data_IF_540228163720
#
_entry.id   IF_540228163720
#
_cell.length_a   1.000
_cell.length_b   1.000
_cell.length_c   1.000
_cell.angle_alpha   90.00
_cell.angle_beta   90.00
_cell.angle_gamma   90.00
#
_symmetry.space_group_name_H-M   'P 1'
#
loop_
_entity.id
_entity.type
_entity.pdbx_description
1 polymer ?
#
# COMPACT_ATOMS: atom_id res chain seq x y z
N UNK A 1 67.51 57.85 -20.12
CA UNK A 1 66.90 58.54 -20.88
C UNK A 1 65.85 57.84 -21.16
N UNK A 2 64.57 58.36 -20.67
CA UNK A 2 63.39 57.90 -20.38
C UNK A 2 62.65 56.60 -20.74
N UNK A 3 61.87 56.18 -19.58
CA UNK A 3 60.29 55.82 -20.13
C UNK A 3 59.38 55.17 -21.10
N UNK A 4 58.83 54.38 -20.28
CA UNK A 4 57.32 53.81 -21.05
C UNK A 4 57.14 52.63 -20.40
N UNK A 5 56.21 52.47 -19.42
CA UNK A 5 55.14 51.35 -19.97
C UNK A 5 53.80 51.58 -20.58
N UNK A 6 53.30 50.15 -20.77
CA UNK A 6 52.10 49.99 -20.16
C UNK A 6 51.66 48.11 -21.01
N UNK A 7 51.68 47.14 -19.67
CA UNK A 7 49.99 45.96 -19.51
C UNK A 7 50.31 45.40 -20.18
N UNK A 8 50.49 43.76 -19.62
CA UNK A 8 49.38 42.98 -20.01
C UNK A 8 49.84 41.64 -19.05
N UNK A 9 49.92 40.80 -18.48
CA UNK A 9 48.04 40.44 -18.01
C UNK A 9 48.15 38.74 -17.37
N UNK A 10 47.75 38.58 -16.21
CA UNK A 10 48.57 37.39 -15.94
C UNK A 10 47.57 36.54 -16.06
N UNK A 11 47.84 35.31 -16.40
CA UNK A 11 47.22 34.09 -15.81
C UNK A 11 47.96 32.54 -15.87
N UNK A 12 48.31 32.04 -15.10
CA UNK A 12 48.60 30.47 -15.17
C UNK A 12 48.74 29.78 -13.64
N UNK A 13 47.47 30.31 -13.37
CA UNK A 13 46.61 29.37 -12.09
C UNK A 13 45.83 28.46 -11.92
N UNK A 14 44.85 28.47 -13.26
CA UNK A 14 43.49 27.60 -12.84
C UNK A 14 43.20 26.40 -13.10
N UNK A 15 44.48 26.00 -13.78
CA UNK A 15 44.28 24.49 -15.17
C UNK A 15 44.48 23.59 -14.32
N UNK A 16 45.13 23.46 -12.84
CA UNK A 16 45.85 22.23 -12.29
C UNK A 16 44.97 22.26 -11.06
N UNK A 17 43.67 23.27 -10.36
CA UNK A 17 42.36 23.33 -9.73
C UNK A 17 41.23 22.65 -10.26
N UNK A 18 40.81 22.46 -11.12
CA UNK A 18 40.08 22.02 -11.80
C UNK A 18 40.31 20.14 -12.16
N UNK A 19 41.32 19.72 -12.21
CA UNK A 19 41.60 18.64 -12.90
C UNK A 19 41.31 17.71 -11.23
N UNK A 20 41.24 17.80 -10.78
CA UNK A 20 41.11 17.20 -8.65
C UNK A 20 39.86 17.37 -8.15
N UNK A 21 39.14 18.36 -8.67
CA UNK A 21 37.66 18.93 -8.50
C UNK A 21 36.83 17.56 -9.46
N UNK A 22 37.31 17.11 -10.38
CA UNK A 22 36.19 16.10 -11.48
C UNK A 22 36.45 14.88 -11.46
N UNK A 23 37.52 14.80 -10.90
CA UNK A 23 38.18 13.41 -10.57
C UNK A 23 36.96 12.82 -9.00
N UNK A 24 36.49 13.60 -8.44
CA UNK A 24 35.91 13.01 -7.09
C UNK A 24 34.72 12.87 -7.18
N UNK A 25 33.78 13.23 -8.90
CA UNK A 25 32.02 13.15 -9.38
C UNK A 25 31.94 11.39 -9.93
N UNK A 26 33.08 10.22 -8.71
CA UNK A 26 33.02 9.11 -9.04
C UNK A 26 31.78 8.58 -8.81
N UNK A 27 30.45 8.28 -9.52
CA UNK A 27 29.38 7.60 -9.70
C UNK A 27 29.39 6.42 -8.16
N UNK A 28 29.17 7.10 -7.05
CA UNK A 28 28.55 6.87 -5.92
C UNK A 28 27.03 5.94 -7.02
N UNK A 29 27.36 4.44 -6.76
CA UNK A 29 26.06 4.01 -7.40
C UNK A 29 25.14 3.64 -5.85
N UNK A 30 24.02 4.65 -5.78
CA UNK A 30 23.14 4.31 -4.64
C UNK A 30 23.31 3.24 -4.01
N UNK A 31 23.80 2.50 -3.27
CA UNK A 31 23.92 1.08 -2.49
C UNK A 31 22.81 0.88 -1.96
N UNK A 32 22.14 -0.19 -2.97
CA UNK A 32 20.60 -0.37 -2.95
C UNK A 32 20.81 -1.21 -1.74
N UNK A 33 19.46 -0.66 -0.91
CA UNK A 33 19.35 -1.28 0.81
C UNK A 33 18.71 -2.56 0.76
N UNK A 34 19.68 -3.81 0.73
CA UNK A 34 19.29 -5.25 1.05
C UNK A 34 17.79 -5.28 1.68
N UNK A 35 17.73 -5.26 2.63
CA UNK A 35 16.69 -5.18 3.95
C UNK A 35 15.43 -4.54 3.23
N UNK A 36 15.41 -3.16 2.22
CA UNK A 36 14.47 -3.01 1.93
C UNK A 36 13.53 -3.52 0.97
N UNK A 37 14.58 -3.98 0.06
CA UNK A 37 14.31 -4.99 -1.15
C UNK A 37 13.54 -6.48 -0.52
N UNK A 38 14.03 -7.21 0.56
CA UNK A 38 13.56 -8.69 1.16
C UNK A 38 12.24 -8.26 1.89
N UNK A 39 11.92 -6.96 2.33
CA UNK A 39 10.96 -5.99 3.19
C UNK A 39 9.64 -6.46 1.74
N UNK A 40 10.21 -5.56 0.79
CA UNK A 40 9.20 -5.97 -0.41
C UNK A 40 8.67 -6.94 -0.83
N UNK A 41 9.76 -8.05 -0.77
CA UNK A 41 9.72 -9.32 -1.32
C UNK A 41 8.99 -9.97 -0.21
N UNK A 42 9.00 -10.07 1.19
CA UNK A 42 8.02 -10.26 2.34
C UNK A 42 6.73 -10.31 1.74
N UNK A 43 6.34 -8.68 1.68
CA UNK A 43 5.13 -8.31 1.01
C UNK A 43 4.32 -9.07 0.36
N UNK A 44 4.96 -9.08 -1.04
CA UNK A 44 4.72 -10.31 -2.04
C UNK A 44 4.45 -11.50 -1.66
N UNK A 45 5.80 -11.88 -0.80
CA UNK A 45 5.25 -13.55 -0.61
C UNK A 45 3.85 -13.70 0.44
N UNK A 46 3.64 -12.87 1.63
CA UNK A 46 2.42 -12.81 2.32
C UNK A 46 1.21 -12.37 1.26
N UNK A 47 1.02 -11.56 0.20
CA UNK A 47 0.02 -11.50 -0.23
C UNK A 47 -0.03 -12.82 -1.40
N UNK A 48 0.58 -13.41 -1.72
CA UNK A 48 0.22 -14.55 -2.58
C UNK A 48 0.02 -15.66 -1.55
N UNK A 49 0.48 -15.62 -0.12
CA UNK A 49 0.22 -16.57 0.72
C UNK A 49 -1.11 -16.59 0.96
N UNK A 50 -1.47 -15.28 1.62
CA UNK A 50 -3.08 -14.84 1.80
C UNK A 50 -3.96 -15.13 0.62
N UNK A 51 -3.63 -14.74 -0.65
CA UNK A 51 -4.34 -15.18 -2.11
C UNK A 51 -4.76 -16.49 -2.22
N UNK A 52 -3.87 -17.24 -2.49
CA UNK A 52 -4.12 -18.86 -2.20
C UNK A 52 -4.35 -19.55 -1.29
N UNK A 53 -3.91 -19.48 0.41
CA UNK A 53 -3.92 -20.26 1.27
C UNK A 53 -5.13 -19.67 2.15
N UNK A 54 -5.83 -18.71 2.11
CA UNK A 54 -6.60 -17.61 3.22
C UNK A 54 -7.73 -18.96 3.30
N UNK A 55 -8.81 -18.99 2.17
CA UNK A 55 -9.85 -19.85 1.63
C UNK A 55 -9.45 -21.20 2.50
N UNK A 56 -8.16 -21.18 3.11
CA UNK A 56 -7.61 -23.04 3.62
C UNK A 56 -7.92 -22.85 5.51
N UNK A 57 -6.78 -21.63 5.30
CA UNK A 57 -6.84 -20.85 6.94
C UNK A 57 -7.40 -19.72 7.20
N UNK A 58 -8.66 -19.62 7.87
CA UNK A 58 -9.16 -18.77 8.55
C UNK A 58 -8.47 -17.51 9.35
N UNK A 59 -7.52 -18.01 10.05
CA UNK A 59 -6.59 -16.89 10.64
C UNK A 59 -5.56 -16.35 9.91
N UNK A 60 -5.15 -16.61 8.69
CA UNK A 60 -4.71 -16.10 7.42
C UNK A 60 -5.35 -15.17 6.66
N UNK A 61 -6.78 -15.58 6.31
CA UNK A 61 -7.61 -15.13 5.90
C UNK A 61 -7.79 -13.56 6.04
N UNK A 62 -8.74 -12.31 5.95
CA UNK A 62 -9.23 -11.26 6.09
C UNK A 62 -9.59 -11.33 7.17
N UNK A 63 -9.69 -10.61 8.30
CA UNK A 63 -10.66 -10.05 9.19
C UNK A 63 -12.51 -9.55 8.45
N UNK A 64 -13.61 -10.27 9.01
CA UNK A 64 -14.73 -9.43 8.23
C UNK A 64 -14.60 -8.53 8.31
N UNK A 65 -14.64 -7.39 9.25
CA UNK A 65 -14.71 -6.27 9.66
C UNK A 65 -13.72 -5.44 10.88
N UNK A 66 -13.96 -5.92 11.69
CA UNK A 66 -13.63 -5.11 13.15
C UNK A 66 -12.37 -6.57 13.20
N UNK A 67 -11.24 -5.94 13.54
CA UNK A 67 -9.87 -7.26 14.11
C UNK A 67 -9.11 -7.19 13.10
N UNK A 68 -7.80 -7.51 13.21
CA UNK A 68 -6.80 -8.21 12.84
C UNK A 68 -6.56 -9.47 12.08
N UNK A 69 -5.75 -9.95 10.86
CA UNK A 69 -5.43 -10.69 10.61
C UNK A 69 -4.03 -10.86 9.89
N UNK A 70 -3.57 -12.01 9.82
CA UNK A 70 -2.08 -11.79 8.65
C UNK A 70 -2.25 -10.99 7.63
N UNK A 71 -3.54 -11.10 6.93
CA UNK A 71 -3.89 -10.63 5.60
C UNK A 71 -3.99 -9.08 5.74
N UNK A 72 -3.99 -8.62 6.82
CA UNK A 72 -4.26 -7.22 6.86
C UNK A 72 -3.25 -6.31 7.07
N UNK A 73 -2.18 -6.43 7.26
CA UNK A 73 -0.95 -6.43 7.56
C UNK A 73 -0.03 -5.75 6.28
N UNK A 74 -0.62 -6.90 5.06
CA UNK A 74 0.11 -7.16 3.81
C UNK A 74 0.02 -5.06 2.71
N UNK A 75 -0.65 -4.83 2.87
CA UNK A 75 -1.31 -3.45 2.21
C UNK A 75 -0.41 -2.15 3.26
N UNK A 76 -0.28 -2.56 4.79
CA UNK A 76 0.19 -1.17 5.38
C UNK A 76 1.63 -1.33 5.08
N UNK A 77 1.84 -2.60 4.95
CA UNK A 77 3.83 -3.15 4.66
C UNK A 77 3.98 -2.23 3.60
N UNK A 78 3.34 -2.56 2.36
CA UNK A 78 3.65 -2.00 0.93
C UNK A 78 3.33 -0.44 0.78
N UNK A 79 2.38 0.70 1.62
CA UNK A 79 2.32 1.71 1.82
C UNK A 79 3.75 1.79 2.37
N UNK A 80 4.00 1.70 3.52
CA UNK A 80 5.33 2.04 4.09
C UNK A 80 6.46 1.58 3.52
N UNK A 81 6.35 0.29 2.81
CA UNK A 81 7.76 0.19 2.10
C UNK A 81 8.27 1.60 0.81
N UNK A 82 6.82 1.83 0.50
CA UNK A 82 7.26 2.65 -0.60
C UNK A 82 7.30 4.27 -0.07
N UNK A 83 7.15 4.68 1.01
CA UNK A 83 7.47 5.89 1.70
C UNK A 83 8.90 5.60 2.41
N UNK A 84 9.64 4.77 2.51
CA UNK A 84 11.02 4.29 2.88
C UNK A 84 11.60 4.47 1.83
N UNK A 85 11.40 4.22 0.37
CA UNK A 85 12.09 3.92 -1.00
C UNK A 85 11.83 5.44 -1.32
N UNK A 86 10.77 6.20 -0.97
CA UNK A 86 10.98 7.94 -1.65
C UNK A 86 11.93 8.34 -1.17
N UNK A 87 12.18 8.09 0.36
CA UNK A 87 13.46 8.81 1.16
C UNK A 87 14.75 8.65 0.57
N UNK A 88 15.16 7.73 0.00
CA UNK A 88 16.36 7.16 -1.01
C UNK A 88 16.64 7.64 -2.01
N UNK A 89 15.53 7.81 -2.78
CA UNK A 89 15.50 8.45 -4.34
C UNK A 89 15.45 9.53 -4.62
N UNK A 90 14.54 10.19 -3.67
CA UNK A 90 14.63 12.11 -4.14
C UNK A 90 15.84 12.69 -2.88
N UNK A 91 17.20 12.58 -3.67
CA UNK A 91 17.69 13.33 -3.42
C UNK A 91 17.81 14.64 -3.42
N UNK A 92 17.17 15.42 -2.80
CA UNK A 92 17.19 16.96 -2.83
C UNK A 92 17.39 17.39 -4.36
N UNK A 93 16.21 17.63 -5.48
CA UNK A 93 15.93 18.26 -6.16
C UNK A 93 15.89 19.35 -6.40
N UNK A 94 17.23 20.30 -6.68
CA UNK A 94 17.15 21.69 -7.07
C UNK A 94 16.01 22.03 -8.14
N UNK A 95 15.76 21.48 -8.66
CA UNK A 95 14.50 22.06 -9.75
C UNK A 95 13.17 21.18 -9.35
N UNK A 96 12.32 21.67 -8.47
CA UNK A 96 11.02 21.28 -7.95
C UNK A 96 9.95 21.20 -8.84
N UNK A 97 9.40 21.87 -10.19
CA UNK A 97 8.54 22.12 -11.07
C UNK A 97 9.00 20.33 -11.69
N UNK A 98 10.36 20.11 -12.07
CA UNK A 98 10.24 19.02 -12.98
C UNK A 98 10.87 17.73 -12.24
N UNK A 99 11.02 18.25 -10.70
CA UNK A 99 10.54 16.51 -9.65
C UNK A 99 9.30 16.43 -9.45
N UNK A 100 8.28 17.41 -9.81
CA UNK A 100 6.64 17.29 -9.64
C UNK A 100 6.22 16.72 -11.01
N UNK A 101 6.84 16.97 -11.63
CA UNK A 101 6.35 16.47 -12.75
C UNK A 101 6.43 15.24 -13.05
N UNK A 102 7.68 14.72 -12.55
CA UNK A 102 7.97 12.71 -12.84
C UNK A 102 7.07 12.23 -11.56
N UNK A 103 7.05 12.93 -10.59
CA UNK A 103 6.07 12.45 -9.40
C UNK A 103 4.88 11.96 -10.33
N UNK A 104 4.49 12.99 -10.91
CA UNK A 104 2.69 12.85 -11.18
C UNK A 104 2.97 12.12 -12.33
N UNK A 105 3.75 11.70 -13.06
CA UNK A 105 3.88 10.73 -14.16
C UNK A 105 4.04 9.61 -13.76
N UNK A 106 4.59 9.47 -12.78
CA UNK A 106 4.91 7.65 -11.87
C UNK A 106 3.43 7.56 -11.49
N UNK A 107 2.80 8.25 -10.82
CA UNK A 107 1.67 8.17 -10.21
C UNK A 107 0.33 8.02 -11.24
N UNK A 108 0.74 8.35 -12.33
CA UNK A 108 -0.97 8.20 -13.24
C UNK A 108 -0.33 6.81 -14.43
N UNK A 109 1.13 6.40 -14.12
CA UNK A 109 1.62 5.20 -14.63
C UNK A 109 1.04 4.54 -13.64
N UNK A 110 1.34 4.10 -12.64
CA UNK A 110 0.97 3.23 -11.86
C UNK A 110 -0.60 3.08 -11.60
N UNK A 111 -1.16 4.03 -11.28
CA UNK A 111 -2.98 4.28 -11.24
C UNK A 111 -3.17 4.04 -12.40
N UNK A 112 -2.92 4.22 -13.99
CA UNK A 112 -3.29 3.04 -15.30
C UNK A 112 -3.59 2.12 -15.42
N UNK A 113 -2.13 1.52 -14.48
CA UNK A 113 -2.16 -0.09 -14.92
C UNK A 113 -2.47 -0.11 -13.88
N UNK A 114 -3.06 0.13 -12.65
CA UNK A 114 -3.93 -0.49 -11.27
C UNK A 114 -5.59 -0.58 -12.30
N UNK A 115 -5.95 0.31 -13.08
CA UNK A 115 -7.02 0.02 -13.63
C UNK A 115 -7.43 -0.80 -14.48
N UNK A 116 -6.26 -1.10 -15.76
CA UNK A 116 -6.20 -1.98 -16.21
C UNK A 116 -6.17 -3.64 -15.88
N UNK A 117 -5.36 -3.74 -14.84
CA UNK A 117 -5.33 -5.08 -13.91
C UNK A 117 -6.33 -5.15 -13.32
N UNK A 118 -6.97 -4.49 -12.86
CA UNK A 118 -8.54 -4.45 -12.13
C UNK A 118 -9.87 -4.65 -13.02
N UNK A 119 -9.85 -4.03 -13.69
CA UNK A 119 -10.70 -3.89 -14.97
C UNK A 119 -11.20 -5.47 -15.67
N UNK A 120 -10.24 -6.29 -15.32
CA UNK A 120 -10.76 -7.78 -15.96
C UNK A 120 -10.52 -8.01 -16.87
N UNK A 121 -9.88 -7.00 -17.49
CA UNK A 121 -9.15 -7.42 -19.07
C UNK A 121 -8.51 -8.75 -19.49
N UNK A 122 -8.08 -9.20 -18.60
CA UNK A 122 -7.68 -10.88 -18.62
C UNK A 122 -8.45 -11.51 -17.98
N UNK A 123 -9.42 -12.69 -18.36
CA UNK A 123 -11.01 -13.28 -17.20
C UNK A 123 -10.05 -14.74 -17.10
N UNK A 124 -10.53 -14.97 -15.83
CA UNK A 124 -9.93 -16.58 -15.47
C UNK A 124 -10.53 -17.43 -16.84
N UNK A 125 -9.81 -18.54 -16.08
CA UNK A 125 -9.89 -19.97 -17.29
C UNK A 125 -10.95 -20.11 -17.50
N UNK A 126 -12.45 -19.88 -16.68
CA UNK A 126 -13.87 -20.38 -17.24
C UNK A 126 -14.40 -19.52 -18.02
N UNK A 127 -14.02 -18.24 -18.49
CA UNK A 127 -14.53 -17.60 -19.20
C UNK A 127 -14.09 -16.71 -20.67
N UNK A 128 -14.59 -17.17 -21.94
CA UNK A 128 -14.06 -16.63 -23.01
C UNK A 128 -14.23 -15.28 -23.89
N UNK A 129 -14.71 -14.39 -22.89
CA UNK A 129 -15.28 -13.38 -22.68
C UNK A 129 -14.03 -12.11 -23.05
N UNK A 130 -13.86 -12.01 -23.97
CA UNK A 130 -12.03 -10.45 -23.97
C UNK A 130 -13.23 -9.95 -23.36
N UNK A 131 -12.71 -8.87 -22.79
CA UNK A 131 -13.53 -7.04 -22.56
C UNK A 131 -13.21 -7.16 -21.56
N UNK A 132 -12.94 -5.37 -20.78
CA UNK A 132 -13.56 -4.57 -19.66
C UNK A 132 -14.91 -4.14 -19.70
N UNK A 133 -15.91 -4.40 -19.11
CA UNK A 133 -17.31 -3.97 -19.14
C UNK A 133 -16.90 -2.41 -18.06
N UNK A 134 -17.04 -1.18 -19.07
CA UNK A 134 -16.46 0.10 -18.47
C UNK A 134 -17.57 0.35 -18.04
N UNK A 135 -18.81 -0.19 -17.55
CA UNK A 135 -20.23 0.55 -16.91
C UNK A 135 -19.80 -0.27 -15.46
N UNK A 136 -18.91 -1.02 -15.17
CA UNK A 136 -18.74 -2.00 -13.97
C UNK A 136 -17.05 -2.25 -13.47
N UNK A 137 -16.48 -0.93 -14.27
CA UNK A 137 -15.15 -1.36 -13.81
C UNK A 137 -14.67 -0.31 -12.72
N UNK A 138 -13.72 -0.96 -11.78
CA UNK A 138 -13.34 -0.71 -10.45
C UNK A 138 -12.59 0.21 -10.66
N UNK A 139 -12.99 1.48 -10.01
CA UNK A 139 -12.08 2.49 -9.92
C UNK A 139 -10.37 3.01 -8.80
N UNK A 140 -11.02 2.09 -7.76
CA UNK A 140 -10.12 2.02 -6.44
C UNK A 140 -9.48 0.80 -6.15
N UNK A 141 -8.65 0.63 -6.02
CA UNK A 141 -7.68 -0.47 -6.14
C UNK A 141 -6.54 -0.42 -5.28
N UNK A 142 -5.57 -1.68 -5.04
CA UNK A 142 -4.44 -1.74 -4.49
C UNK A 142 -3.54 -0.80 -4.98
N UNK A 143 -3.09 -0.62 -6.46
CA UNK A 143 -2.58 0.31 -6.85
C UNK A 143 -2.66 1.65 -6.98
N UNK A 144 -4.14 1.87 -7.11
CA UNK A 144 -4.53 3.22 -7.19
C UNK A 144 -4.27 3.76 -5.71
N UNK A 145 -4.40 2.99 -4.65
CA UNK A 145 -3.93 3.38 -3.19
C UNK A 145 -3.01 3.58 -3.22
N UNK A 146 -1.87 2.89 -3.74
CA UNK A 146 0.07 3.09 -3.32
C UNK A 146 0.18 4.26 -4.37
N UNK A 147 -0.82 4.78 -5.29
CA UNK A 147 0.01 5.77 -6.23
C UNK A 147 -0.76 7.05 -5.38
N UNK A 148 -2.15 6.98 -4.51
CA UNK A 148 -2.08 8.30 -3.61
C UNK A 148 -1.10 8.16 -2.60
N UNK A 149 -1.08 7.31 -1.79
CA UNK A 149 0.38 7.31 -0.93
C UNK A 149 1.40 7.56 -1.05
N UNK A 150 1.99 7.49 -2.59
CA UNK A 150 3.19 7.60 -3.22
C UNK A 150 3.41 9.08 -3.54
N UNK A 151 2.23 9.52 -4.17
CA UNK A 151 2.07 11.09 -4.94
C UNK A 151 2.36 12.52 -3.52
N UNK A 152 1.41 11.93 -2.15
CA UNK A 152 1.26 12.69 -1.02
C UNK A 152 2.53 12.70 -0.88
N UNK A 153 3.13 11.68 0.11
CA UNK A 153 4.66 12.00 0.13
C UNK A 153 5.34 12.68 -0.26
N UNK A 154 5.38 12.13 -2.01
CA UNK A 154 6.22 12.51 -2.32
C UNK A 154 6.32 13.87 -2.79
N UNK A 155 5.11 14.67 -2.83
CA UNK A 155 4.73 16.36 -2.76
C UNK A 155 5.47 16.62 -1.53
N UNK A 156 5.03 16.25 0.02
CA UNK A 156 5.50 16.14 0.96
C UNK A 156 7.29 16.13 0.90
N UNK A 157 7.93 15.72 0.10
CA UNK A 157 9.31 15.64 0.10
C UNK A 157 9.77 16.35 -0.88
N UNK A 158 8.83 16.78 -1.91
CA UNK A 158 9.57 18.16 -2.80
C UNK A 158 9.48 19.58 -1.98
N UNK A 159 8.20 19.47 -1.77
CA UNK A 159 7.48 20.93 -0.85
C UNK A 159 8.09 21.27 0.27
N UNK A 160 8.42 20.19 1.31
CA UNK A 160 8.77 20.48 2.81
C UNK A 160 10.49 19.94 2.60
N UNK A 161 11.47 20.45 2.04
CA UNK A 161 12.60 20.40 2.23
C UNK A 161 13.49 20.57 3.35
N UNK A 162 13.68 19.33 3.69
CA UNK A 162 14.61 19.42 5.35
C UNK A 162 15.80 20.64 5.10
N UNK A 163 16.45 21.82 5.65
CA UNK A 163 17.73 22.13 5.41
C UNK A 163 18.38 21.33 6.71
N UNK A 164 19.65 20.89 6.62
CA UNK A 164 20.49 20.02 6.96
C UNK A 164 20.85 20.26 8.41
N UNK A 165 20.62 19.67 9.71
CA UNK A 165 21.43 19.65 10.89
C UNK A 165 21.25 18.24 11.41
N UNK A 166 22.48 17.85 11.90
CA UNK A 166 22.45 16.43 11.82
C UNK A 166 22.45 16.38 13.79
N UNK A 167 21.77 15.25 14.44
CA UNK A 167 21.36 14.42 15.61
C UNK A 167 19.10 14.76 15.90
N UNK A 168 19.55 14.48 17.38
CA UNK A 168 17.88 14.02 18.14
C UNK A 168 17.16 15.56 17.64
N UNK A 169 17.22 16.32 16.59
CA UNK A 169 16.17 17.39 16.55
C UNK A 169 15.63 16.40 15.15
N UNK A 170 15.66 15.71 14.72
CA UNK A 170 14.96 14.80 13.72
C UNK A 170 13.21 15.06 13.56
N UNK A 171 12.88 15.10 14.78
CA UNK A 171 11.44 15.28 14.84
C UNK A 171 11.00 16.58 14.92
N UNK A 172 11.75 17.38 15.32
CA UNK A 172 11.63 18.97 15.47
C UNK A 172 12.09 19.32 13.26
N UNK A 173 12.73 18.92 12.83
CA UNK A 173 12.61 19.10 11.73
C UNK A 173 11.62 18.87 10.69
N UNK A 174 11.15 17.38 10.89
CA UNK A 174 10.06 16.92 9.92
C UNK A 174 8.51 17.24 10.17
N UNK A 175 8.75 18.64 11.93
CA UNK A 175 7.44 18.92 12.11
C UNK A 175 6.63 19.04 11.54
N UNK A 176 6.80 19.70 9.96
CA UNK A 176 5.68 20.01 9.25
C UNK A 176 4.96 18.73 8.09
N UNK A 177 6.16 17.74 8.15
CA UNK A 177 5.07 16.53 7.84
C UNK A 177 4.45 15.43 8.81
N UNK A 178 4.61 15.89 10.13
CA UNK A 178 4.48 15.37 10.81
C UNK A 178 2.58 16.20 11.18
N UNK A 179 2.46 17.35 11.12
CA UNK A 179 1.56 18.03 10.89
C UNK A 179 0.06 17.66 10.42
N UNK A 180 1.00 17.09 9.03
CA UNK A 180 0.34 16.66 7.80
C UNK A 180 -0.21 15.48 7.88
N UNK A 181 0.29 14.61 8.45
CA UNK A 181 -0.59 13.50 9.23
C UNK A 181 -1.48 13.25 10.12
N UNK A 182 -1.11 14.75 10.75
CA UNK A 182 -2.47 14.77 11.97
C UNK A 182 -3.71 15.68 10.88
N UNK A 183 -3.16 16.41 10.01
CA UNK A 183 -4.97 17.13 9.26
C UNK A 183 -4.90 15.65 9.13
N UNK A 184 -4.45 15.01 8.00
CA UNK A 184 -4.81 13.63 7.11
C UNK A 184 -6.43 12.87 8.26
N UNK A 185 -5.32 12.83 9.35
CA UNK A 185 -6.15 11.82 10.67
C UNK A 185 -7.53 12.72 10.90
N UNK A 186 -7.18 13.62 11.16
CA UNK A 186 -8.53 14.86 11.54
C UNK A 186 -9.17 14.86 10.06
N UNK A 187 -9.15 15.04 9.53
CA UNK A 187 -10.23 15.02 8.14
C UNK A 187 -10.89 13.60 8.14
N UNK A 188 -9.80 12.68 8.16
CA UNK A 188 -10.34 11.24 8.07
C UNK A 188 -11.49 11.06 9.13
N UNK A 189 -11.22 11.57 10.09
CA UNK A 189 -11.94 11.23 11.81
C UNK A 189 -13.66 11.96 11.59
N UNK A 190 -12.80 13.30 11.29
CA UNK A 190 -14.26 14.62 10.93
C UNK A 190 -14.82 13.89 9.96
N UNK A 191 -14.79 13.53 8.57
CA UNK A 191 -15.90 12.66 7.74
C UNK A 191 -16.44 11.26 8.33
N UNK A 192 -15.28 10.10 9.03
CA UNK A 192 -15.99 9.36 9.32
C UNK A 192 -17.24 9.41 10.56
N UNK A 193 -16.84 9.84 11.27
CA UNK A 193 -17.67 10.21 12.38
C UNK A 193 -18.67 11.62 12.58
N UNK A 194 -18.73 12.54 11.52
CA UNK A 194 -19.36 13.51 11.43
C UNK A 194 -20.16 14.25 10.53
N UNK A 195 -20.10 13.11 9.38
CA UNK A 195 -20.97 12.77 8.13
C UNK A 195 -22.30 11.64 8.48
N UNK A 196 -23.45 12.31 7.93
CA UNK A 196 -24.53 11.96 8.14
C UNK A 196 -24.96 10.77 7.08
N UNK A 197 -25.01 9.80 7.33
CA UNK A 197 -25.53 8.57 6.61
C UNK A 197 -27.24 8.67 6.29
N UNK A 198 -27.64 8.87 4.89
CA UNK A 198 -29.22 8.81 4.57
C UNK A 198 -29.06 7.56 4.05
N UNK A 199 -30.93 6.86 4.51
CA UNK A 199 -30.76 6.01 3.92
C UNK A 199 -30.97 5.06 2.20
N UNK A 200 -30.37 4.22 1.78
CA UNK A 200 -30.04 3.64 0.39
C UNK A 200 -30.44 2.66 -0.10
N UNK A 201 -30.46 2.63 -0.98
CA UNK A 201 -31.11 1.58 -1.94
C UNK A 201 -30.23 1.29 -3.34
N UNK A 202 -29.93 -0.01 -3.49
CA UNK A 202 -29.66 -0.63 -4.89
C UNK A 202 -30.23 -1.80 -5.38
N UNK A 203 -30.07 -2.16 -6.14
CA UNK A 203 -30.58 -3.52 -7.40
C UNK A 203 -29.42 -4.23 -7.73
N UNK A 204 -29.45 -5.40 -7.29
CA UNK A 204 -29.14 -6.78 -7.63
C UNK A 204 -29.47 -6.98 -9.29
N UNK A 205 -28.73 -7.32 -10.20
CA UNK A 205 -29.58 -8.18 -11.34
C UNK A 205 -29.18 -9.82 -10.84
N UNK A 206 -29.87 -10.86 -10.76
CA UNK A 206 -29.64 -11.67 -10.96
C UNK A 206 -30.36 -12.71 -12.45
N UNK A 207 -30.18 -14.35 -12.30
CA UNK A 207 -30.11 -14.82 -13.61
C UNK A 207 -32.15 -14.48 -13.67
N UNK A 208 -33.02 -14.61 -12.40
CA UNK A 208 -34.46 -14.38 -12.33
C UNK A 208 -35.11 -12.75 -12.44
N UNK A 209 -33.84 -12.07 -12.46
CA UNK A 209 -34.79 -10.64 -12.63
C UNK A 209 -33.89 -9.61 -11.54
N UNK A 210 -34.36 -8.18 -11.68
CA UNK A 210 -33.68 -7.74 -10.40
C UNK A 210 -34.47 -7.20 -9.02
N UNK A 211 -33.33 -7.59 -8.43
CA UNK A 211 -34.38 -7.74 -6.73
C UNK A 211 -33.75 -6.41 -6.19
N UNK A 212 -34.29 -4.79 -5.80
CA UNK A 212 -33.50 -3.93 -5.35
C UNK A 212 -33.97 -4.20 -3.87
N UNK A 213 -33.00 -3.90 -2.87
CA UNK A 213 -32.62 -3.38 -1.85
C UNK A 213 -32.57 -2.32 -1.21
N UNK A 214 -33.47 -2.18 0.26
CA UNK A 214 -33.58 -0.76 0.84
C UNK A 214 -32.35 -1.14 1.79
N UNK A 215 -31.72 -0.26 2.67
CA UNK A 215 -31.03 -0.04 3.64
C UNK A 215 -31.21 1.07 4.59
N UNK A 216 -31.80 0.89 5.80
CA UNK A 216 -31.95 1.76 6.45
C UNK A 216 -31.37 2.12 7.44
N UNK A 217 -30.56 3.47 7.40
CA UNK A 217 -29.00 4.19 8.32
C UNK A 217 -29.68 5.21 9.34
N UNK A 218 -29.57 6.28 8.80
CA UNK A 218 -30.33 7.72 9.37
C UNK A 218 -29.68 7.56 10.25
N UNK A 219 -28.18 7.76 10.35
CA UNK A 219 -26.98 7.67 11.37
C UNK A 219 -26.08 8.32 11.15
N UNK A 220 -25.63 8.78 12.66
CA UNK A 220 -23.85 9.32 12.35
C UNK A 220 -22.77 8.61 12.88
N UNK A 221 -21.49 8.54 12.29
CA UNK A 221 -20.99 8.09 12.79
C UNK A 221 -20.83 6.41 13.33
N UNK A 222 -21.35 5.97 12.86
CA UNK A 222 -21.74 4.68 12.56
C UNK A 222 -20.65 3.97 11.73
N UNK A 223 -20.07 3.06 12.19
CA UNK A 223 -18.92 2.75 11.98
C UNK A 223 -18.97 0.77 11.32
N UNK A 224 -20.33 0.23 11.42
CA UNK A 224 -20.85 -0.75 10.66
C UNK A 224 -20.80 -0.71 9.34
N UNK A 225 -20.83 -2.41 8.29
CA UNK A 225 -20.63 -1.82 7.32
C UNK A 225 -21.49 -1.64 6.00
N UNK A 226 -22.81 -1.13 6.48
CA UNK A 226 -23.70 -0.46 5.62
C UNK A 226 -24.47 0.81 6.25
N UNK A 227 -23.82 1.19 7.30
CA UNK A 227 -24.12 2.72 7.39
C UNK A 227 -23.24 3.72 7.72
N UNK A 228 -21.78 3.33 7.55
CA UNK A 228 -20.84 4.06 7.30
C UNK A 228 -20.67 5.20 6.25
N UNK A 229 -19.83 6.48 7.33
CA UNK A 229 -19.81 7.68 5.98
C UNK A 229 -18.50 7.32 4.86
N UNK A 230 -17.55 6.30 5.06
CA UNK A 230 -16.74 6.09 3.95
C UNK A 230 -17.71 5.10 2.38
N UNK A 231 -18.55 4.13 2.84
CA UNK A 231 -19.26 3.58 1.70
C UNK A 231 -20.13 4.54 1.35
N UNK A 232 -20.60 5.53 2.23
CA UNK A 232 -21.51 6.51 0.87
C UNK A 232 -20.53 7.25 0.23
N UNK A 233 -19.52 7.92 0.94
CA UNK A 233 -18.94 8.87 0.16
C UNK A 233 -18.30 8.04 -1.42
N UNK A 234 -18.07 6.81 -1.33
CA UNK A 234 -17.77 5.99 -2.55
C UNK A 234 -18.81 5.47 -3.26
N UNK A 235 -19.72 5.27 -2.48
CA UNK A 235 -21.27 5.06 -3.24
C UNK A 235 -21.19 6.42 -4.27
N UNK A 236 -21.44 7.69 -4.01
CA UNK A 236 -21.78 8.65 -4.24
C UNK A 236 -21.03 9.31 -5.62
N UNK A 237 -19.28 9.00 -5.16
CA UNK A 237 -18.70 9.52 -5.94
C UNK A 237 -17.83 8.56 -6.86
N UNK A 238 -17.69 7.23 -6.70
CA UNK A 238 -17.31 6.17 -7.35
C UNK A 238 -18.51 5.55 -8.46
N UNK A 239 -19.82 5.66 -7.52
CA UNK A 239 -20.88 4.85 -8.22
C UNK A 239 -21.41 3.50 -7.88
N UNK A 240 -22.12 3.07 -7.28
CA UNK A 240 -22.60 1.73 -6.91
C UNK A 240 -22.02 0.52 -8.09
N UNK A 241 -21.54 0.59 -9.31
CA UNK A 241 -21.53 -0.55 -9.97
C UNK A 241 -19.90 -0.27 -10.16
N UNK A 242 -19.14 0.89 -9.57
CA UNK A 242 -17.86 0.51 -9.89
C UNK A 242 -16.89 0.17 -8.32
N UNK A 243 -17.94 -0.29 -7.37
CA UNK A 243 -17.48 -0.76 -6.56
C UNK A 243 -17.33 -2.06 -6.16
N UNK A 244 -16.06 -3.00 -5.11
CA UNK A 244 -16.13 -3.88 -5.48
C UNK A 244 -17.02 -5.03 -5.05
N UNK A 245 -17.25 -5.72 -5.94
CA UNK A 245 -18.81 -6.65 -5.90
C UNK A 245 -18.56 -7.80 -5.02
N UNK A 246 -16.96 -8.17 -4.19
CA UNK A 246 -16.97 -9.13 -3.13
C UNK A 246 -16.30 -8.76 -2.05
N UNK A 247 -17.39 -7.95 -1.47
CA UNK A 247 -16.45 -7.37 0.06
C UNK A 247 -16.39 -8.45 0.88
N UNK A 248 -15.33 -8.08 2.15
CA UNK A 248 -14.64 -9.46 2.99
C UNK A 248 -16.38 -9.62 3.81
N UNK A 249 -16.59 -8.57 4.42
CA UNK A 249 -18.16 -8.62 5.26
C UNK A 249 -18.86 -9.26 4.99
N UNK A 250 -19.00 -10.42 3.67
CA UNK A 250 -19.97 -11.03 3.09
C UNK A 250 -19.81 -12.39 4.24
N UNK A 251 -18.25 -12.70 4.85
CA UNK A 251 -17.91 -13.82 5.68
C UNK A 251 -18.12 -13.60 6.54
N UNK A 252 -18.82 -12.64 7.47
CA UNK A 252 -19.52 -12.39 8.27
C UNK A 252 -20.65 -13.33 9.03
N UNK A 253 -20.64 -13.83 10.13
CA UNK A 253 -21.81 -14.41 10.44
C UNK A 253 -23.11 -14.67 10.30
N UNK A 254 -23.28 -13.03 10.41
CA UNK A 254 -24.95 -12.37 9.96
C UNK A 254 -25.10 -12.63 8.95
N UNK A 255 -24.24 -12.62 7.84
CA UNK A 255 -24.24 -13.22 6.32
C UNK A 255 -23.96 -14.47 5.78
N UNK A 256 -23.49 -15.23 6.69
CA UNK A 256 -23.91 -17.05 6.71
C UNK A 256 -24.83 -17.55 7.03
N UNK A 257 -25.94 -17.97 6.28
CA UNK A 257 -27.16 -18.28 7.21
C UNK A 257 -26.86 -19.87 7.31
N UNK A 258 -26.50 -20.40 8.20
CA UNK A 258 -26.69 -21.50 8.34
C UNK A 258 -27.80 -22.71 8.55
N UNK A 259 -27.87 -23.28 7.30
CA UNK A 259 -28.18 -24.62 7.21
C UNK A 259 -29.87 -24.73 6.34
N UNK A 260 -29.86 -25.17 5.58
CA UNK A 260 -30.97 -26.11 4.55
C UNK A 260 -32.76 -25.55 4.85
N UNK A 261 -32.94 -24.74 4.25
CA UNK A 261 -34.76 -24.51 4.16
C UNK A 261 -35.45 -23.75 4.84
N UNK A 262 -35.66 -22.81 5.65
CA UNK A 262 -36.10 -22.21 6.17
C UNK A 262 -35.35 -20.25 6.17
N UNK A 263 -34.24 -20.50 6.22
CA UNK A 263 -34.27 -18.65 6.24
C UNK A 263 -33.39 -18.02 5.45
N UNK A 264 -33.98 -17.68 4.17
CA UNK A 264 -33.93 -16.64 3.13
C UNK A 264 -34.55 -15.64 3.58
N UNK A 265 -35.20 -15.36 4.50
CA UNK A 265 -35.80 -14.18 5.32
C UNK A 265 -35.04 -13.20 6.14
N UNK A 266 -34.20 -13.45 7.00
CA UNK A 266 -33.31 -13.43 7.77
C UNK A 266 -31.86 -12.16 7.55
N UNK A 267 -31.48 -12.55 6.27
CA UNK A 267 -30.08 -11.74 5.90
C UNK A 267 -30.60 -10.26 5.77
N UNK A 268 -29.38 -9.46 6.13
CA UNK A 268 -29.79 -8.10 6.44
C UNK A 268 -29.49 -7.85 4.94
N UNK A 269 -30.13 -6.91 4.68
CA UNK A 269 -29.96 -5.95 2.62
C UNK A 269 -28.55 -5.73 2.55
N UNK A 270 -27.71 -5.15 3.29
CA UNK A 270 -26.10 -4.93 2.94
C UNK A 270 -25.34 -6.03 2.79
N UNK A 271 -25.58 -6.97 3.13
CA UNK A 271 -25.00 -8.54 2.94
C UNK A 271 -24.47 -8.52 1.46
N UNK A 272 -25.72 -7.76 0.23
CA UNK A 272 -25.04 -8.45 -0.79
C UNK A 272 -24.92 -6.68 -1.38
N UNK A 273 -24.69 -5.71 -0.65
CA UNK A 273 -23.77 -5.08 -1.65
C UNK A 273 -22.92 -4.47 -1.66
N UNK A 274 -22.04 -4.08 -2.68
CA UNK A 274 -20.48 -3.41 -2.81
C UNK A 274 -19.86 -2.82 -1.97
N UNK A 275 -19.00 -3.05 -1.73
CA UNK A 275 -17.92 -2.06 -0.88
C UNK A 275 -16.69 -2.26 -1.26
N UNK A 276 -15.55 -0.83 -1.10
CA UNK A 276 -14.64 -0.92 -1.39
C UNK A 276 -13.45 -0.75 -0.19
N UNK A 277 -13.18 -0.91 0.51
CA UNK A 277 -11.90 -0.80 1.45
C UNK A 277 -10.60 -0.19 0.40
N UNK A 278 -10.81 0.09 -0.51
CA UNK A 278 -9.40 1.36 -1.02
C UNK A 278 -9.91 2.04 -1.29
N UNK A 279 -11.24 2.69 -1.20
CA UNK A 279 -11.81 3.53 -1.47
C UNK A 279 -11.40 5.02 -0.83
N UNK A 280 -11.84 5.76 -1.38
CA UNK A 280 -11.69 7.56 -1.07
C UNK A 280 -11.63 8.08 0.13
N UNK A 281 -11.86 7.25 0.96
CA UNK A 281 -11.82 8.11 2.16
C UNK A 281 -10.30 7.47 3.33
N UNK A 282 -10.38 6.18 2.77
CA UNK A 282 -9.31 4.95 3.70
C UNK A 282 -7.98 5.70 2.67
N UNK A 283 -7.84 6.51 1.89
CA UNK A 283 -6.90 6.86 0.80
C UNK A 283 -6.39 7.95 1.17
N UNK A 284 -6.62 8.68 2.78
CA UNK A 284 -6.23 9.79 3.34
C UNK A 284 -5.30 9.01 3.96
N UNK A 285 -5.63 7.72 4.80
CA UNK A 285 -4.84 7.55 6.47
C UNK A 285 -4.20 6.18 5.25
N UNK A 286 -4.08 5.68 4.36
CA UNK A 286 -2.90 5.14 3.75
C UNK A 286 -2.23 5.97 3.00
N UNK A 287 -2.06 7.52 2.67
CA UNK A 287 -1.52 8.12 2.50
C UNK A 287 -0.24 8.39 3.83
N UNK A 288 -1.01 8.72 5.00
CA UNK A 288 -0.33 9.07 6.58
C UNK A 288 0.31 7.73 6.27
N UNK A 289 0.19 6.14 6.11
CA UNK A 289 0.75 5.36 6.20
C UNK A 289 2.33 5.71 5.30
N UNK A 290 2.11 6.04 4.45
CA UNK A 290 3.57 6.28 3.38
C UNK A 290 4.30 7.44 4.01
N UNK A 291 3.43 8.67 4.39
CA UNK A 291 4.60 9.38 5.19
C UNK A 291 5.01 8.87 6.34
N UNK A 292 4.68 8.11 7.13
CA UNK A 292 5.01 7.31 8.20
C UNK A 292 6.28 6.69 7.27
N UNK A 293 6.26 5.68 6.68
CA UNK A 293 6.80 5.09 6.16
C UNK A 293 8.26 6.21 5.64
N UNK A 294 8.54 7.42 5.03
CA UNK A 294 8.99 8.56 4.28
C UNK A 294 9.98 8.77 5.93
N UNK A 295 9.46 8.71 7.05
CA UNK A 295 10.55 9.05 8.45
C UNK A 295 11.20 8.20 8.14
N UNK A 296 11.08 6.66 8.36
CA UNK A 296 12.11 5.71 8.32
C UNK A 296 12.87 6.07 7.75
N UNK A 297 12.97 6.24 6.02
CA UNK A 297 13.52 6.24 4.93
C UNK A 297 14.75 7.61 5.43
N UNK A 298 14.08 8.82 5.91
CA UNK A 298 15.07 10.28 6.34
C UNK A 298 15.99 9.48 7.63
N UNK A 299 15.54 9.07 9.04
CA UNK A 299 16.48 8.39 9.76
C UNK A 299 17.36 7.53 8.74
N UNK A 300 17.14 6.50 8.02
CA UNK A 300 18.24 5.75 7.57
C UNK A 300 18.95 6.61 6.60
N UNK A 301 18.84 8.06 6.23
CA UNK A 301 19.82 8.56 5.14
C UNK A 301 20.33 9.14 5.94
N UNK A 302 20.11 9.76 7.10
CA UNK A 302 20.12 11.12 7.97
C UNK A 302 21.20 10.31 9.14
N UNK A 303 21.00 8.89 9.92
CA UNK A 303 21.91 8.07 10.73
C UNK A 303 22.84 7.70 9.90
N UNK A 304 24.17 7.88 10.27
CA UNK A 304 25.28 7.06 9.88
C UNK A 304 25.24 5.26 10.56
N UNK A 305 25.10 5.74 11.45
CA UNK A 305 25.51 4.64 12.64
C UNK A 305 23.98 3.83 12.97
N UNK A 306 24.56 2.66 12.91
CA UNK A 306 23.42 1.19 12.73
C UNK A 306 22.74 1.16 13.77
N UNK A 307 23.56 1.88 15.41
CA UNK A 307 22.35 1.89 16.81
C UNK A 307 21.25 2.79 16.94
N UNK A 308 22.01 4.33 16.36
CA UNK A 308 21.13 5.17 15.95
C UNK A 308 20.24 4.90 14.91
N UNK A 309 20.14 4.19 14.32
CA UNK A 309 18.82 4.23 13.40
C UNK A 309 17.79 2.91 13.73
N UNK A 310 18.24 2.34 14.85
CA UNK A 310 17.38 0.87 15.16
C UNK A 310 16.90 2.00 16.55
N UNK A 311 17.69 2.68 17.09
CA UNK A 311 16.89 3.21 18.60
C UNK A 311 16.28 4.06 17.89
N UNK A 312 15.97 5.09 17.41
CA UNK A 312 15.09 5.91 16.73
C UNK A 312 14.42 5.78 15.99
N UNK A 313 14.18 4.22 15.30
CA UNK A 313 13.25 3.10 14.39
C UNK A 313 12.35 2.73 15.73
N UNK A 314 13.09 2.11 16.73
CA UNK A 314 12.59 1.38 17.85
C UNK A 314 10.96 2.01 18.65
N UNK A 315 11.85 3.50 19.19
CA UNK A 315 11.31 3.93 19.54
C UNK A 315 9.72 5.03 18.85
N UNK A 316 10.29 5.18 17.26
CA UNK A 316 9.00 5.35 16.52
C UNK A 316 8.07 4.55 16.77
N UNK A 317 8.08 2.78 16.66
CA UNK A 317 7.45 2.25 16.34
C UNK A 317 6.70 1.68 17.75
N UNK A 318 7.27 1.82 18.93
CA UNK A 318 6.81 1.78 20.28
C UNK A 318 5.84 2.57 20.04
N UNK A 319 6.18 4.05 20.15
CA UNK A 319 5.40 4.71 20.42
C UNK A 319 4.32 4.85 19.50
N UNK A 320 4.04 5.05 18.08
CA UNK A 320 2.94 4.10 17.17
C UNK A 320 1.72 3.33 17.87
N UNK A 321 3.08 2.15 18.30
CA UNK A 321 2.12 1.29 18.87
C UNK A 321 1.25 1.28 19.88
N UNK A 322 2.12 1.68 21.04
CA UNK A 322 1.23 2.45 22.64
C UNK A 322 0.22 3.11 21.79
N UNK A 323 -0.13 4.59 21.22
CA UNK A 323 -0.93 5.38 20.83
C UNK A 323 -2.13 4.47 19.79
N UNK A 324 -1.70 3.56 18.81
CA UNK A 324 -2.55 2.95 18.01
C UNK A 324 -3.51 1.74 18.68
N UNK A 325 -3.29 1.10 20.02
CA UNK A 325 -3.52 0.22 20.99
C UNK A 325 -4.22 0.94 21.80
N UNK A 326 -4.36 2.67 22.49
CA UNK A 326 -4.56 3.09 23.63
C UNK A 326 -5.99 3.59 22.67
N UNK A 327 -6.28 3.97 22.03
CA UNK A 327 -6.89 4.26 20.67
C UNK A 327 -8.33 3.25 20.53
N UNK A 328 -7.69 1.92 20.12
CA UNK A 328 -8.68 1.19 19.89
C UNK A 328 -9.08 0.80 21.54
N UNK A 329 -8.90 0.48 22.79
CA UNK A 329 -9.05 0.56 24.27
C UNK A 329 -10.25 1.64 24.45
N UNK A 330 -10.08 3.10 23.54
CA UNK A 330 -10.61 4.01 24.06
C UNK A 330 -12.40 3.74 22.88
N UNK A 331 -12.20 3.11 22.27
CA UNK A 331 -12.95 2.66 21.23
C UNK A 331 -13.00 3.18 19.64
N UNK A 332 -12.52 3.40 19.06
CA UNK A 332 -11.79 3.54 17.97
C UNK A 332 -10.86 1.87 17.08
N UNK A 333 -11.74 1.00 16.72
CA UNK A 333 -11.94 -0.43 16.42
C UNK A 333 -10.68 -0.26 16.01
N UNK A 334 -9.99 -1.73 15.64
CA UNK A 334 -9.20 -1.98 14.46
C UNK A 334 -9.98 -2.17 13.35
N UNK A 335 -10.10 -1.14 12.45
CA UNK A 335 -10.81 -2.07 11.24
C UNK A 335 -10.19 -1.32 9.53
N UNK A 336 -9.82 -2.35 8.97
CA UNK A 336 -9.04 -2.59 7.96
C UNK A 336 -10.20 -1.67 6.55
N UNK A 337 -11.00 -2.11 6.60
CA UNK A 337 -12.14 -1.78 5.31
C UNK A 337 -12.15 -0.26 5.70
N UNK A 338 -12.32 0.28 6.67
CA UNK A 338 -12.16 1.74 6.97
C UNK A 338 -10.89 2.51 7.08
N UNK A 339 -9.98 1.62 6.98
CA UNK A 339 -8.43 2.04 7.31
C UNK A 339 -8.88 3.16 8.91
N UNK A 340 -9.23 3.02 9.85
CA UNK A 340 -9.53 3.29 10.48
C UNK A 340 -7.80 3.82 11.48
N UNK A 341 -7.99 5.10 12.23
CA UNK A 341 -6.67 5.26 12.51
C UNK A 341 -5.68 4.16 13.70
N UNK A 342 -6.72 4.22 14.02
CA UNK A 342 -6.08 2.59 15.73
C UNK A 342 -5.37 1.76 14.34
N UNK A 343 -5.81 1.14 13.49
CA UNK A 343 -5.56 0.52 12.54
C UNK A 343 -3.92 0.99 11.74
N UNK A 344 -4.37 2.25 11.08
CA UNK A 344 -3.28 2.88 10.53
C UNK A 344 -1.86 2.52 12.03
N UNK A 345 -2.06 3.04 12.74
CA UNK A 345 -0.83 3.46 13.78
C UNK A 345 -0.56 1.98 14.11
N UNK A 346 -1.33 0.87 14.68
CA UNK A 346 -0.86 -0.44 15.22
C UNK A 346 -0.09 -1.08 13.58
N UNK A 347 -0.75 -0.82 12.32
CA UNK A 347 -0.03 -1.38 11.08
C UNK A 347 1.28 -0.82 10.71
N UNK A 348 1.48 0.66 11.26
CA UNK A 348 2.53 1.10 10.81
C UNK A 348 3.82 0.66 11.62
N UNK A 349 3.15 0.77 13.60
CA UNK A 349 4.29 0.05 14.19
C UNK A 349 4.67 -1.35 13.56
N UNK A 350 3.35 -2.07 13.13
CA UNK A 350 4.12 -3.80 13.05
C UNK A 350 5.47 -3.75 11.48
N UNK A 351 5.23 -2.77 10.88
CA UNK A 351 5.58 -2.10 9.34
C UNK A 351 7.20 -1.93 10.21
N UNK A 352 7.55 -1.08 10.81
CA UNK A 352 8.67 -0.37 11.78
C UNK A 352 9.53 -1.39 12.31
N UNK A 353 8.59 -2.47 13.30
CA UNK A 353 8.96 -3.21 13.70
C UNK A 353 9.94 -4.42 12.83
N UNK A 354 9.22 -4.81 12.21
CA UNK A 354 9.45 -5.93 10.84
C UNK A 354 10.54 -5.53 10.37
N UNK A 355 10.61 -3.85 9.50
CA UNK A 355 11.37 -3.68 9.52
C UNK A 355 13.27 -3.26 10.09
N UNK A 356 13.27 -3.21 11.68
CA UNK A 356 13.95 -2.89 12.28
C UNK A 356 14.49 -4.75 12.89
N UNK A 357 13.60 -5.26 12.75
CA UNK A 357 14.17 -7.10 12.55
C UNK A 357 14.87 -7.45 11.24
N UNK A 358 14.24 -7.25 9.74
CA UNK A 358 15.11 -7.49 9.03
C UNK A 358 16.06 -6.57 8.42
N UNK A 359 16.59 -5.37 9.09
CA UNK A 359 17.60 -4.68 8.77
C UNK A 359 18.81 -5.32 9.75
N UNK A 360 18.69 -5.25 11.59
CA UNK A 360 18.92 -6.33 11.77
C UNK A 360 19.84 -7.73 11.02
N UNK A 361 18.74 -8.62 10.92
CA UNK A 361 19.16 -9.65 10.28
C UNK A 361 19.86 -9.64 9.24
N UNK A 362 19.90 -9.04 8.21
CA UNK A 362 20.53 -8.67 6.80
C UNK A 362 21.72 -7.76 7.18
N UNK A 363 21.30 -6.53 7.06
CA UNK A 363 22.60 -5.49 7.17
C UNK A 363 23.78 -5.82 8.03
N UNK A 364 23.49 -6.14 9.57
CA UNK A 364 24.15 -6.68 10.44
C UNK A 364 24.54 -7.88 10.92
N UNK A 365 23.78 -8.66 10.82
CA UNK A 365 24.03 -10.19 10.72
C UNK A 365 24.35 -11.20 9.82
N UNK A 366 24.28 -10.02 8.66
CA UNK A 366 24.81 -10.76 7.12
C UNK A 366 24.46 -11.30 6.84
N UNK A 367 22.95 -12.31 7.26
CA UNK A 367 22.16 -13.52 6.79
C UNK A 367 21.36 -13.03 5.30
N UNK A 368 22.00 -12.68 4.48
CA UNK A 368 21.85 -12.58 3.19
C UNK A 368 21.81 -13.41 2.16
N UNK A 369 22.26 -14.72 2.10
CA UNK A 369 21.84 -16.06 1.70
C UNK A 369 20.59 -16.82 2.11
N UNK A 370 20.23 -16.51 2.85
CA UNK A 370 19.36 -16.89 3.86
C UNK A 370 17.85 -16.37 3.05
N UNK A 371 17.72 -15.29 2.60
CA UNK A 371 16.69 -14.65 2.23
C UNK A 371 17.02 -14.51 0.75
N UNK A 372 17.90 -14.68 0.53
CA UNK A 372 17.81 -14.24 -1.22
C UNK A 372 16.99 -14.46 -1.93
N UNK A 373 15.66 -15.32 -2.01
CA UNK A 373 14.70 -15.85 -2.79
C UNK A 373 14.05 -14.55 -2.39
N UNK A 374 13.66 -13.59 -0.78
CA UNK A 374 12.54 -12.63 -0.38
C UNK A 374 13.35 -11.54 -1.02
N UNK A 375 14.69 -11.27 -1.70
CA UNK A 375 15.40 -10.25 -2.22
C UNK A 375 15.30 -10.73 -3.43
N UNK A 376 15.49 -11.40 -4.28
CA UNK A 376 14.91 -11.86 -5.91
C UNK A 376 13.19 -11.24 -5.96
N UNK A 377 12.19 -11.66 -5.22
CA UNK A 377 10.98 -11.60 -5.08
C UNK A 377 10.67 -9.91 -4.74
N UNK A 378 11.61 -9.24 -4.19
CA UNK A 378 11.26 -7.68 -3.55
C UNK A 378 11.52 -6.61 -4.82
N UNK A 379 12.39 -7.17 -5.55
CA UNK A 379 13.78 -6.74 -6.87
C UNK A 379 12.37 -6.79 -8.25
N UNK A 380 11.60 -7.85 -8.38
CA UNK A 380 10.72 -8.11 -9.30
C UNK A 380 9.03 -8.39 -9.06
N UNK A 381 8.73 -7.14 -7.40
CA UNK A 381 7.91 -7.38 -6.92
C UNK A 381 6.43 -6.63 -8.00
N UNK A 382 7.12 -6.14 -8.63
CA UNK A 382 5.44 -5.13 -9.57
C UNK A 382 5.15 -6.10 -10.62
N UNK A 383 6.30 -6.80 -11.43
CA UNK A 383 6.17 -7.79 -12.08
C UNK A 383 5.15 -8.90 -11.35
N UNK A 384 5.55 -9.71 -10.42
CA UNK A 384 5.27 -10.68 -9.59
C UNK A 384 3.46 -10.12 -9.39
N UNK A 385 3.07 -9.02 -8.73
CA UNK A 385 2.15 -8.49 -8.64
C UNK A 385 1.16 -8.72 -9.65
N UNK A 386 1.42 -8.05 -11.24
CA UNK A 386 0.95 -8.55 -12.39
C UNK A 386 0.66 -10.08 -12.62
N UNK A 387 1.28 -10.46 -12.61
CA UNK A 387 1.27 -12.07 -12.65
C UNK A 387 0.39 -12.92 -12.28
N UNK A 388 0.23 -12.50 -11.08
CA UNK A 388 -0.50 -13.26 -9.43
C UNK A 388 -2.25 -12.79 -9.74
N UNK A 389 -1.80 -11.30 -10.14
CA UNK A 389 -3.79 -10.67 -10.27
C UNK A 389 -3.93 -10.68 -11.41
N UNK A 390 -3.29 -10.97 -12.53
CA UNK A 390 -3.84 -11.23 -13.52
C UNK A 390 -4.58 -12.97 -13.75
N UNK A 391 -4.42 -13.46 -12.89
CA UNK A 391 -4.10 -15.04 -13.19
C UNK A 391 -3.37 -15.85 -14.25
N UNK A 392 -2.43 -14.47 -14.90
CA UNK A 392 -0.92 -15.07 -16.18
C UNK A 392 -0.59 -16.63 -15.20
N UNK A 393 -0.04 -16.41 -14.25
CA UNK A 393 0.92 -17.07 -14.08
C UNK A 393 -0.18 -18.69 -14.06
N UNK A 394 -1.49 -18.65 -13.12
CA UNK A 394 -2.44 -19.86 -13.82
C UNK A 394 -2.59 -20.31 -14.75
N UNK A 395 -3.31 -19.14 -15.57
CA UNK A 395 -3.62 -19.54 -17.11
C UNK A 395 -2.11 -20.26 -17.48
N UNK A 396 -0.95 -20.23 -17.59
CA UNK A 396 0.11 -20.24 -17.72
C UNK A 396 0.68 -22.06 -17.43
N UNK A 397 0.19 -22.12 -16.21
CA UNK A 397 0.40 -23.39 -15.77
C UNK A 397 -0.44 -24.57 -16.30
N UNK A 398 -2.05 -23.98 -16.06
CA UNK A 398 -2.97 -25.04 -16.04
C UNK A 398 -3.13 -25.10 -17.56
N UNK A 399 -2.71 -23.90 -18.54
CA UNK A 399 -2.72 -23.92 -19.73
C UNK A 399 -1.96 -24.97 -20.77
N UNK A 400 -0.85 -25.42 -20.16
CA UNK A 400 -0.35 -27.11 -20.42
C UNK A 400 -0.84 -28.02 -20.14
N UNK A 401 -1.74 -28.72 -20.63
CA UNK A 401 -2.34 -29.73 -20.60
C UNK A 401 -2.36 -31.15 -21.46
N UNK A 402 -1.83 -32.35 -21.22
CA UNK A 402 -1.85 -33.58 -21.80
C UNK A 402 -3.27 -34.55 -21.90
N UNK A 403 -3.52 -34.00 -23.72
CA UNK A 403 -4.43 -34.84 -24.35
C UNK A 403 -6.04 -34.36 -24.11
N UNK A 404 -5.89 -34.22 -22.60
CA UNK A 404 -7.30 -33.38 -22.16
C UNK A 404 -7.23 -32.05 -21.30
N UNK A 405 -8.14 -31.28 -20.99
CA UNK A 405 -7.80 -29.89 -19.92
C UNK A 405 -8.06 -30.06 -19.01
N UNK A 406 -8.49 -31.37 -18.52
CA UNK A 406 -8.43 -31.77 -17.33
C UNK A 406 -6.95 -32.25 -16.41
N UNK A 407 -6.69 -32.71 -17.25
CA UNK A 407 -5.19 -33.41 -17.20
C UNK A 407 -4.06 -32.20 -17.50
N UNK A 408 -3.91 -31.15 -16.31
CA UNK A 408 -2.91 -29.99 -16.00
C UNK A 408 -1.61 -30.10 -15.77
N UNK A 409 -0.61 -29.67 -15.60
CA UNK A 409 0.52 -29.66 -14.64
C UNK A 409 -0.29 -29.56 -13.19
N UNK A 410 -1.31 -28.79 -12.68
CA UNK A 410 -1.64 -28.63 -10.97
C UNK A 410 -2.43 -29.97 -10.88
N UNK A 411 -3.14 -30.35 -12.16
CA UNK A 411 -4.19 -32.01 -11.65
C UNK A 411 -2.93 -33.11 -11.21
N UNK A 412 -2.02 -32.90 -11.97
CA UNK A 412 -0.99 -34.24 -11.99
C UNK A 412 0.03 -34.15 -10.94
N UNK A 413 0.04 -32.99 -10.00
CA UNK A 413 0.53 -32.79 -8.71
C UNK A 413 -0.41 -33.17 -7.79
N UNK A 414 -1.82 -32.06 -7.73
CA UNK A 414 -2.32 -32.68 -6.58
C UNK A 414 -2.71 -34.45 -6.97
N UNK A 415 -3.01 -34.86 -8.02
CA UNK A 415 -3.30 -36.32 -7.68
C UNK A 415 -1.66 -37.52 -7.14
N UNK A 416 -0.80 -36.48 -7.13
CA UNK A 416 0.18 -37.46 -7.00
C UNK A 416 0.34 -37.34 -5.35
N UNK A 417 0.64 -36.03 -5.41
CA UNK A 417 0.97 -35.10 -3.46
C UNK A 417 -0.82 -35.43 -2.40
N UNK A 418 -2.07 -35.53 -3.11
CA UNK A 418 -3.20 -35.08 -1.92
C UNK A 418 -4.05 -36.23 -1.81
N UNK A 419 -3.72 -36.94 -3.41
CA UNK A 419 -4.72 -38.81 -3.00
C UNK A 419 -3.70 -39.57 -2.79
N UNK A 420 -2.32 -39.44 -2.13
CA UNK A 420 -1.58 -40.80 -1.40
C UNK A 420 -1.83 -40.14 -0.09
#
# INVERSE_FOLDING_TARGET
MAENQPLLGSNCGEVMCERETTDQRKSETSSRVVSLDIFRGLCVFLMMLVDYGGSVFPSIAHSPWNGVHLADFVMPFFLFVVGVSLAIVNKIALDRTGATLKVVIRTLKLFILGIFLQGGYLHGITGLTYGVDIERIRWMGILQRIAVGYIVAALCEVWLPCQGMKGVVLFRNYIRQWCIIFVLCAIHCGVLYGLYVPDWQFSVSQSTGSTTYEVKCSVRGDLGPACNSAGMIDRYILGINHLYAKPVYRNMKECNGSNSDRVSASMPSWCHAAFDPEGILSSLTAAATSIIGLQYGHILVHFQDHKGRLYSWSILSFSLLVVGVFLDFIGVPLNKSLYTISYMLVTSAASGITFCLLYLLVDIYGWRRLMFVLEWMGKHSLSIFILITSNIAVILLQGFYWRDPQNNIVGWVVTQFVHK
#
